data_IF_227668417161
#
_entry.id   IF_227668417161
#
_cell.length_a   1.000
_cell.length_b   1.000
_cell.length_c   1.000
_cell.angle_alpha   90.00
_cell.angle_beta   90.00
_cell.angle_gamma   90.00
#
_symmetry.space_group_name_H-M   'P 1'
#
loop_
_entity.id
_entity.type
_entity.pdbx_description
1 polymer ?
#
# COMPACT_ATOMS: atom_id res chain seq x y z
N UNK A 1 35.10 30.83 20.77
CA UNK A 1 34.74 29.46 21.17
C UNK A 1 33.37 29.53 20.19
N UNK A 2 33.30 28.52 19.44
CA UNK A 2 32.09 28.11 18.78
C UNK A 2 31.56 26.88 19.23
N UNK A 3 29.97 26.78 20.08
CA UNK A 3 29.39 26.08 20.39
C UNK A 3 28.89 25.38 19.31
N UNK A 4 28.96 23.98 18.89
CA UNK A 4 28.30 23.43 17.87
C UNK A 4 27.48 22.96 18.77
N UNK A 5 26.19 23.31 18.69
CA UNK A 5 24.90 23.17 18.64
C UNK A 5 24.80 21.21 18.18
N UNK A 6 24.78 20.17 18.45
CA UNK A 6 24.21 19.42 18.45
C UNK A 6 22.93 18.97 17.95
N UNK A 7 22.32 18.74 17.12
CA UNK A 7 20.85 18.59 16.70
C UNK A 7 20.55 17.05 17.28
N UNK A 8 20.16 16.31 18.23
CA UNK A 8 19.57 14.88 18.15
C UNK A 8 18.16 15.09 17.37
N UNK A 9 18.23 15.01 15.65
CA UNK A 9 17.50 14.58 15.48
C UNK A 9 17.04 13.04 15.37
N UNK A 10 16.44 12.85 16.99
CA UNK A 10 15.51 11.47 16.85
C UNK A 10 14.59 11.44 15.71
N UNK A 11 15.21 10.74 14.65
CA UNK A 11 14.13 10.07 13.86
C UNK A 11 14.04 8.61 14.32
N UNK A 12 12.84 8.22 14.35
CA UNK A 12 12.70 6.72 14.48
C UNK A 12 13.00 5.84 13.62
N UNK A 13 13.67 5.10 13.39
CA UNK A 13 13.93 4.51 12.43
C UNK A 13 13.11 3.42 11.75
N UNK A 14 12.59 4.25 10.87
CA UNK A 14 11.62 2.77 9.49
C UNK A 14 11.98 2.12 9.94
N UNK A 15 11.05 0.65 10.11
CA UNK A 15 11.61 -0.40 10.16
C UNK A 15 12.02 -1.21 8.54
N UNK A 16 12.92 -1.94 8.55
CA UNK A 16 13.72 -2.27 7.28
C UNK A 16 12.63 -3.16 6.21
N UNK A 17 11.76 -3.28 6.73
CA UNK A 17 9.90 -3.91 6.40
C UNK A 17 9.51 -2.68 5.40
N UNK A 18 9.45 -1.50 5.60
CA UNK A 18 8.73 -0.57 4.78
C UNK A 18 9.75 -0.01 3.83
N UNK A 19 11.07 -0.58 3.91
CA UNK A 19 12.44 -0.23 2.92
C UNK A 19 12.30 -1.42 2.30
N UNK A 20 11.84 -2.41 2.39
CA UNK A 20 12.09 -3.55 0.96
C UNK A 20 10.58 -3.58 0.34
N UNK A 21 9.39 -2.71 1.18
CA UNK A 21 7.93 -2.48 0.33
C UNK A 21 8.04 -1.57 -0.34
N UNK A 22 8.65 -0.50 -0.02
CA UNK A 22 9.33 0.94 -1.59
C UNK A 22 10.13 0.33 -2.14
N UNK A 23 11.24 -0.19 -2.03
CA UNK A 23 12.56 0.22 -2.38
C UNK A 23 12.47 -0.90 -4.10
N UNK A 24 11.83 -1.67 -4.13
CA UNK A 24 11.46 -2.66 -5.36
C UNK A 24 10.42 -1.92 -6.15
N UNK A 25 9.33 -0.69 -5.94
CA UNK A 25 8.22 -0.32 -6.19
C UNK A 25 8.80 1.13 -6.67
N UNK A 26 9.85 2.27 -5.39
CA UNK A 26 10.15 3.13 -5.58
C UNK A 26 11.04 3.54 -6.87
N UNK A 27 12.21 2.69 -7.02
CA UNK A 27 12.74 3.21 -8.28
C UNK A 27 12.08 3.01 -9.51
N UNK A 28 10.75 2.22 -9.67
CA UNK A 28 10.32 1.68 -10.73
C UNK A 28 9.04 3.37 -10.84
N UNK A 29 9.08 3.78 -9.85
CA UNK A 29 8.10 5.30 -9.92
C UNK A 29 8.45 6.11 -10.93
N UNK A 30 9.45 6.63 -11.27
CA UNK A 30 10.22 7.71 -12.17
C UNK A 30 9.67 7.27 -13.32
N UNK A 31 9.67 6.19 -13.82
CA UNK A 31 9.31 5.14 -15.70
C UNK A 31 7.42 5.26 -15.94
N UNK A 32 6.82 4.19 -14.75
CA UNK A 32 6.35 3.63 -14.96
C UNK A 32 4.68 4.31 -14.36
N UNK A 33 4.34 6.08 -14.33
CA UNK A 33 2.65 6.34 -14.28
C UNK A 33 1.86 5.85 -15.52
N UNK A 34 2.71 5.23 -16.68
CA UNK A 34 1.83 4.80 -17.47
C UNK A 34 2.46 3.39 -17.67
N UNK A 35 1.06 2.25 -17.61
CA UNK A 35 1.24 0.69 -17.92
C UNK A 35 1.63 1.29 -19.67
N UNK A 36 1.91 0.16 -20.35
CA UNK A 36 1.97 -0.17 -21.74
C UNK A 36 1.05 -0.42 -22.18
N UNK A 37 -0.11 -0.26 -21.48
CA UNK A 37 -1.55 0.44 -22.50
C UNK A 37 -2.35 1.45 -21.88
N UNK A 38 -1.54 2.46 -21.82
CA UNK A 38 -2.10 3.77 -21.33
C UNK A 38 -2.54 4.01 -20.25
N UNK A 39 -3.04 2.89 -19.21
CA UNK A 39 -3.69 3.22 -17.92
C UNK A 39 -2.73 3.76 -17.18
N UNK A 40 -3.48 4.20 -16.26
CA UNK A 40 -2.68 4.67 -14.78
C UNK A 40 -2.62 4.11 -13.82
N UNK A 41 -1.27 3.77 -13.04
CA UNK A 41 -1.31 2.81 -12.28
C UNK A 41 -1.82 4.13 -10.87
N UNK A 42 -2.67 3.20 -9.85
CA UNK A 42 -3.11 3.98 -9.20
C UNK A 42 -2.20 4.36 -8.64
N UNK A 43 -2.28 5.65 -6.87
CA UNK A 43 -1.46 5.85 -6.11
C UNK A 43 -1.38 5.04 -5.32
N UNK A 44 -0.64 4.77 -4.30
CA UNK A 44 -0.70 3.73 -3.15
C UNK A 44 -0.42 4.81 -1.40
N UNK A 45 -0.84 5.05 -0.45
CA UNK A 45 -0.23 4.94 0.83
C UNK A 45 -0.35 4.09 1.68
N UNK A 46 1.01 3.60 2.42
CA UNK A 46 0.83 2.51 3.37
C UNK A 46 1.24 3.26 4.90
N UNK A 47 0.14 3.04 5.64
CA UNK A 47 0.44 3.33 6.97
C UNK A 47 0.65 2.08 8.14
N UNK A 48 1.55 2.30 8.78
CA UNK A 48 1.65 1.35 9.82
C UNK A 48 1.06 2.01 11.23
N UNK A 49 0.43 0.95 11.91
CA UNK A 49 0.78 1.44 13.39
C UNK A 49 0.83 0.24 14.47
N UNK A 50 0.77 0.21 15.65
CA UNK A 50 0.90 -0.90 16.40
C UNK A 50 0.58 -1.82 15.86
N UNK A 51 -0.80 -1.98 15.81
CA UNK A 51 -1.86 -2.97 15.42
C UNK A 51 -2.17 -3.85 14.03
N UNK A 52 -1.38 -2.80 12.69
CA UNK A 52 -2.27 -2.72 11.70
C UNK A 52 -1.66 -2.12 10.81
N UNK A 53 -1.23 -2.93 9.34
CA UNK A 53 -0.66 -2.21 8.35
C UNK A 53 -2.21 -1.77 7.83
N UNK A 54 -2.19 -0.21 7.06
CA UNK A 54 -3.50 -0.18 6.51
C UNK A 54 -2.87 0.54 4.92
N UNK A 55 -3.38 -0.29 3.44
CA UNK A 55 -2.85 0.33 2.55
C UNK A 55 -4.34 0.71 1.33
N UNK A 56 -4.00 2.37 1.20
CA UNK A 56 -4.82 2.95 0.83
C UNK A 56 -4.44 3.47 -0.85
N UNK A 57 -5.39 2.74 -1.70
CA UNK A 57 -5.23 2.29 -2.96
C UNK A 57 -6.21 4.01 -3.64
N UNK A 58 -5.83 4.69 -4.54
CA UNK A 58 -6.90 6.09 -5.01
C UNK A 58 -6.86 5.81 -6.45
N UNK A 59 -8.28 4.91 -6.66
CA UNK A 59 -8.40 4.30 -7.76
C UNK A 59 -10.49 5.06 -8.00
N UNK A 60 -10.33 6.23 -7.97
CA UNK A 60 -11.55 7.15 -8.50
C UNK A 60 -11.84 6.69 -10.08
N UNK A 61 -13.48 7.21 -9.57
CA UNK A 61 -14.23 6.45 -10.79
C UNK A 61 -14.19 4.77 -11.23
N UNK A 62 -14.01 3.82 -10.26
CA UNK A 62 -14.65 2.88 -9.79
C UNK A 62 -15.60 2.32 -8.97
N UNK A 63 -16.51 1.05 -9.10
CA UNK A 63 -16.91 0.24 -8.18
C UNK A 63 -16.23 -0.76 -7.43
N UNK A 64 -16.54 -1.04 -6.11
CA UNK A 64 -16.34 -1.70 -5.56
C UNK A 64 -16.22 -3.27 -6.38
N UNK A 65 -16.95 -3.69 -7.10
CA UNK A 65 -17.25 -4.51 -7.89
C UNK A 65 -16.05 -5.34 -8.88
N UNK A 66 -15.61 -4.11 -9.11
CA UNK A 66 -14.15 -3.87 -10.23
C UNK A 66 -12.97 -4.59 -9.27
N UNK A 67 -12.98 -4.60 -8.38
CA UNK A 67 -11.60 -5.16 -7.41
C UNK A 67 -12.00 -6.39 -7.33
N UNK A 68 -10.62 -6.68 -6.92
CA UNK A 68 -9.75 -8.73 -6.93
C UNK A 68 -8.55 -8.06 -5.69
N UNK A 69 -9.16 -8.65 -4.99
CA UNK A 69 -7.93 -8.97 -3.91
C UNK A 69 -7.44 -10.33 -3.21
N UNK A 70 -6.10 -10.74 -3.84
CA UNK A 70 -6.11 -11.73 -3.53
C UNK A 70 -4.19 -12.11 -2.65
N UNK A 71 -4.31 -12.98 -1.68
CA UNK A 71 -3.39 -13.07 -1.23
C UNK A 71 -2.63 -14.45 -1.20
N UNK A 72 -1.94 -14.63 -1.62
CA UNK A 72 -0.99 -16.25 -2.39
C UNK A 72 0.53 -15.95 -1.51
N UNK A 73 0.58 -16.82 -0.52
CA UNK A 73 1.31 -16.88 0.75
C UNK A 73 1.69 -15.67 1.26
N UNK A 74 2.85 -14.67 0.72
CA UNK A 74 3.00 -13.68 1.66
C UNK A 74 2.83 -12.78 0.61
N UNK A 75 2.31 -12.87 -1.20
CA UNK A 75 2.31 -11.79 -2.06
C UNK A 75 0.58 -11.69 -1.67
N UNK A 76 0.08 -9.87 -1.38
CA UNK A 76 -1.00 -9.47 -1.81
C UNK A 76 -1.06 -8.58 -3.23
N UNK A 77 -2.39 -9.52 -4.04
CA UNK A 77 -1.97 -9.06 -5.29
C UNK A 77 -3.61 -8.11 -5.19
N UNK A 78 -3.29 -6.98 -5.39
CA UNK A 78 -4.87 -5.71 -5.44
C UNK A 78 -5.21 -5.71 -7.28
N UNK A 79 -5.87 -6.31 -7.97
CA UNK A 79 -6.02 -5.86 -9.31
C UNK A 79 -7.67 -5.37 -9.37
N UNK A 80 -7.64 -4.58 -10.48
CA UNK A 80 -9.00 -4.51 -11.12
C UNK A 80 -9.05 -4.64 -12.42
N UNK A 81 -10.26 -5.29 -13.18
CA UNK A 81 -10.61 -5.09 -14.63
C UNK A 81 -12.28 -4.61 -14.55
N UNK A 82 -12.17 -3.82 -15.49
CA UNK A 82 -13.16 -2.64 -16.14
C UNK A 82 -13.96 -3.72 -16.95
N UNK A 83 -15.08 -4.31 -16.72
CA UNK A 83 -15.88 -5.23 -17.18
C UNK A 83 -16.35 -4.36 -19.05
N UNK A 84 -15.95 -5.08 -20.09
CA UNK A 84 -15.64 -4.60 -21.41
C UNK A 84 -17.45 -4.38 -21.81
N UNK A 85 -17.49 -3.10 -21.69
CA UNK A 85 -19.07 -2.38 -21.97
C UNK A 85 -18.79 -0.91 -21.52
N UNK A 86 -18.13 -0.45 -20.67
CA UNK A 86 -17.42 1.14 -20.88
C UNK A 86 -16.52 1.43 -21.70
N UNK A 87 -16.82 1.24 -23.15
CA UNK A 87 -15.91 2.02 -23.95
C UNK A 87 -16.19 3.27 -23.24
N UNK A 88 -14.40 3.76 -22.90
CA UNK A 88 -14.28 5.05 -22.61
C UNK A 88 -15.10 5.63 -23.77
N UNK A 89 -16.03 6.71 -23.41
CA UNK A 89 -16.48 7.70 -25.15
C UNK A 89 -15.40 8.51 -25.05
N UNK A 90 -14.87 8.49 -26.92
CA UNK A 90 -14.22 9.13 -27.38
C UNK A 90 -14.25 10.42 -26.63
N UNK A 91 -14.17 10.92 -25.88
CA UNK A 91 -14.44 12.41 -25.20
C UNK A 91 -13.27 12.81 -25.63
N UNK A 92 -13.58 14.11 -26.00
CA UNK A 92 -12.86 15.13 -26.97
C UNK A 92 -11.84 15.24 -25.33
N UNK A 93 -10.85 14.83 -24.76
CA UNK A 93 -10.41 15.58 -23.65
C UNK A 93 -9.11 16.34 -24.28
N UNK A 94 -8.91 17.77 -24.29
CA UNK A 94 -8.01 18.77 -24.58
C UNK A 94 -6.58 17.90 -23.90
N UNK A 95 -6.72 17.63 -22.51
CA UNK A 95 -5.81 17.03 -22.30
C UNK A 95 -6.07 16.18 -20.69
N UNK A 96 -5.30 14.48 -20.95
CA UNK A 96 -6.17 13.43 -20.44
C UNK A 96 -4.84 12.96 -19.20
N UNK A 97 -4.61 12.90 -18.48
CA UNK A 97 -3.83 12.53 -16.82
C UNK A 97 -3.62 11.51 -16.63
N UNK A 98 -5.20 10.94 -16.02
CA UNK A 98 -4.95 9.66 -15.53
C UNK A 98 -6.78 8.79 -16.41
N UNK A 99 -6.17 7.70 -16.51
CA UNK A 99 -7.34 6.76 -17.01
C UNK A 99 -7.32 5.65 -16.29
N UNK A 100 -8.19 4.93 -15.37
CA UNK A 100 -8.32 3.69 -14.64
C UNK A 100 -9.30 2.90 -15.21
N UNK A 101 -8.37 1.80 -16.08
CA UNK A 101 -9.14 0.88 -16.68
C UNK A 101 -9.25 -0.60 -15.86
N UNK A 102 -7.73 -0.98 -15.80
CA UNK A 102 -7.29 -2.07 -15.36
C UNK A 102 -5.61 -2.14 -14.72
N UNK A 103 -5.49 -2.71 -13.80
CA UNK A 103 -4.04 -2.33 -13.45
C UNK A 103 -4.16 -3.52 -12.22
N UNK A 104 -3.01 -3.82 -11.85
CA UNK A 104 -2.81 -5.00 -11.17
C UNK A 104 -1.49 -4.28 -10.04
N UNK A 105 -1.15 -4.37 -8.76
CA UNK A 105 -0.06 -3.98 -7.93
C UNK A 105 -0.14 -5.30 -7.10
N UNK A 106 0.91 -5.77 -7.04
CA UNK A 106 1.32 -6.61 -5.76
C UNK A 106 2.10 -6.03 -4.69
N UNK A 107 2.13 -6.70 -3.60
CA UNK A 107 2.91 -6.36 -2.16
C UNK A 107 3.17 -7.66 -2.16
N UNK A 108 4.53 -7.46 -1.09
CA UNK A 108 5.28 -8.91 -0.49
C UNK A 108 4.88 -8.16 1.11
N UNK A 109 4.39 -9.07 1.68
CA UNK A 109 4.14 -8.73 3.04
C UNK A 109 4.87 -9.97 4.05
N UNK A 110 5.53 -9.73 5.22
CA UNK A 110 6.03 -10.14 5.82
C UNK A 110 5.24 -11.43 6.53
N UNK A 111 5.90 -12.46 6.17
CA UNK A 111 5.74 -13.57 6.76
C UNK A 111 5.85 -13.61 8.46
N UNK A 112 4.78 -14.46 8.97
CA UNK A 112 4.11 -14.44 10.53
C UNK A 112 4.60 -12.50 10.87
N UNK A 113 4.51 -11.72 10.27
CA UNK A 113 3.66 -10.89 10.64
C UNK A 113 2.17 -10.43 10.60
N UNK A 114 1.74 -10.12 9.54
CA UNK A 114 0.29 -10.23 9.19
C UNK A 114 -0.56 -11.56 9.29
N UNK A 115 -1.67 -11.44 10.32
CA UNK A 115 -2.93 -12.53 10.25
C UNK A 115 -3.59 -11.89 8.81
N UNK A 116 -2.86 -13.18 7.65
CA UNK A 116 -3.99 -13.15 6.65
C UNK A 116 -5.19 -13.49 6.83
N UNK A 117 -5.53 -14.11 7.73
CA UNK A 117 -7.32 -14.57 7.74
C UNK A 117 -7.86 -13.47 8.21
N UNK A 118 -7.13 -12.39 8.45
CA UNK A 118 -7.97 -11.18 9.22
C UNK A 118 -8.04 -9.99 8.33
N UNK A 119 -7.39 -10.40 6.75
CA UNK A 119 -7.51 -9.04 6.12
C UNK A 119 -8.47 -8.86 5.79
N UNK A 120 -8.79 -7.34 5.45
CA UNK A 120 -10.38 -6.95 5.00
C UNK A 120 -9.80 -5.50 4.05
N UNK A 121 -10.88 -5.40 3.13
CA UNK A 121 -11.15 -4.01 2.84
C UNK A 121 -12.65 -3.57 2.18
N UNK A 122 -12.47 -2.35 2.02
CA UNK A 122 -13.38 -1.43 1.95
C UNK A 122 -12.81 -0.46 0.96
N UNK A 123 -14.13 -0.12 -0.31
CA UNK A 123 -13.90 0.98 -1.54
C UNK A 123 -15.12 2.07 -0.82
N UNK A 124 -14.80 3.10 -0.49
CA UNK A 124 -15.24 4.42 -0.39
C UNK A 124 -14.24 5.86 -1.14
N UNK A 125 -15.59 6.62 -1.71
CA UNK A 125 -15.37 8.09 -2.16
C UNK A 125 -13.55 7.86 -3.16
N UNK A 126 -13.40 6.56 -3.95
CA UNK A 126 -12.66 6.51 -5.01
C UNK A 126 -11.35 5.86 -3.91
N UNK A 127 -12.03 5.67 -2.78
CA UNK A 127 -9.98 5.23 -2.09
C UNK A 127 -10.49 3.51 -1.67
N UNK A 128 -9.43 2.81 -1.69
CA UNK A 128 -9.79 1.05 -1.89
C UNK A 128 -8.70 1.23 -0.41
N UNK A 129 -9.46 1.17 1.01
CA UNK A 129 -8.75 0.90 1.68
C UNK A 129 -8.49 -0.91 2.07
N UNK A 130 -7.13 -1.16 2.11
CA UNK A 130 -6.88 -2.62 2.79
C UNK A 130 -5.93 -2.54 3.63
N UNK A 131 -7.02 -3.52 5.55
CA UNK A 131 -6.31 -3.15 6.80
C UNK A 131 -5.85 -4.90 6.60
N UNK A 132 -4.39 -4.61 7.02
CA UNK A 132 -3.74 -5.87 7.50
C UNK A 132 -3.59 -6.12 9.05
N UNK A 133 -4.29 -6.59 9.44
CA UNK A 133 -3.98 -6.60 11.25
C UNK A 133 -3.00 -7.55 11.32
N UNK A 134 -1.68 -6.96 12.42
CA UNK A 134 -0.75 -8.05 13.03
C UNK A 134 -1.31 -9.33 13.83
N UNK A 135 -0.13 -10.02 13.61
CA UNK A 135 -0.31 -11.19 14.29
C UNK A 135 0.13 -10.65 15.80
N UNK A 136 -0.93 -11.44 16.77
CA UNK A 136 0.32 -10.73 18.56
C UNK A 136 1.35 -10.78 18.71
N UNK A 137 1.67 -12.13 18.13
CA UNK A 137 3.23 -12.21 18.06
C UNK A 137 4.06 -10.60 17.89
N UNK A 138 3.46 -10.48 16.54
CA UNK A 138 4.38 -9.45 15.94
C UNK A 138 3.89 -7.65 16.41
N UNK A 139 3.28 -7.84 17.27
CA UNK A 139 2.80 -6.16 17.84
C UNK A 139 3.89 -6.21 19.17
N UNK A 140 4.06 -4.65 19.47
CA UNK A 140 4.88 -4.48 20.56
C UNK A 140 4.28 -4.81 21.71
N UNK A 141 5.34 -6.11 22.48
CA UNK A 141 5.19 -6.29 24.00
C UNK A 141 5.63 -4.97 25.21
N UNK A 142 4.83 -4.85 26.01
CA UNK A 142 5.14 -3.85 27.32
C UNK A 142 6.76 -4.26 27.71
N UNK A 143 7.26 -3.69 28.22
CA UNK A 143 8.58 -4.13 28.75
C UNK A 143 7.99 -4.42 30.46
N UNK A 144 8.89 -5.80 30.64
CA UNK A 144 8.58 -6.14 31.94
C UNK A 144 9.95 -6.36 32.95
N UNK A 145 9.42 -6.11 33.56
CA UNK A 145 10.62 -6.51 34.85
C UNK A 145 11.18 -8.04 34.73
N UNK A 146 12.42 -7.88 34.91
CA UNK A 146 13.08 -9.03 35.15
C UNK A 146 13.62 -9.39 36.48
N UNK A 147 13.00 -10.18 37.49
CA UNK A 147 13.75 -10.41 38.80
C UNK A 147 14.66 -11.29 38.80
N UNK A 148 16.00 -10.57 39.62
CA UNK A 148 17.08 -11.22 39.97
C UNK A 148 17.17 -12.35 40.68
N UNK A 149 17.33 -13.58 40.02
CA UNK A 149 17.41 -14.67 41.37
C UNK A 149 18.70 -14.31 41.91
#
# INVERSE_FOLDING_TARGET
MTLLKRSDSYYPSIPSFIDNLFSRDWMDWSNLNFSSTNTTLPAVNIRETENEYELEVAAPGMKKSDFKINLDKNQLTISSELQEGKKASDDNYSRKEFSYMSFQRSFTIPEHVVDGDKISAKYLDGILRVRLPKMEEAKPKPAREIKIL
#
